data_IF_367422176832
#
_entry.id   IF_367422176832
#
_cell.length_a   1.000
_cell.length_b   1.000
_cell.length_c   1.000
_cell.angle_alpha   90.00
_cell.angle_beta   90.00
_cell.angle_gamma   90.00
#
_symmetry.space_group_name_H-M   'P 1'
#
loop_
_entity.id
_entity.type
_entity.pdbx_description
1 polymer ?
#
# COMPACT_ATOMS: atom_id res chain seq x y z
N UNK A 1 -20.07 -1.67 -7.06
CA UNK A 1 -19.49 -2.82 -5.90
C UNK A 1 -18.58 -3.81 -7.40
N UNK A 2 -17.18 -3.03 -7.42
CA UNK A 2 -16.23 -3.64 -8.39
C UNK A 2 -16.37 -5.34 -7.68
N UNK A 3 -16.08 -6.38 -8.69
CA UNK A 3 -15.89 -7.80 -8.34
C UNK A 3 -14.53 -7.94 -8.22
N UNK A 4 -14.00 -7.66 -6.35
CA UNK A 4 -12.77 -8.50 -6.28
C UNK A 4 -12.47 -9.62 -6.46
N UNK A 5 -11.17 -9.81 -7.07
CA UNK A 5 -10.71 -11.39 -7.51
C UNK A 5 -10.45 -12.27 -5.84
N UNK A 6 -10.72 -12.62 -5.79
CA UNK A 6 -10.14 -13.96 -4.65
C UNK A 6 -8.55 -13.91 -4.87
N UNK A 7 -7.62 -14.02 -3.95
CA UNK A 7 -6.64 -14.41 -3.77
C UNK A 7 -6.08 -14.87 -3.05
N UNK A 8 -4.83 -15.43 -2.76
CA UNK A 8 -3.96 -16.18 -1.96
C UNK A 8 -2.46 -16.07 -1.80
N UNK A 9 -1.89 -15.91 -1.21
CA UNK A 9 -0.18 -15.80 -0.87
C UNK A 9 0.27 -17.39 -0.34
N UNK A 10 1.08 -17.70 -1.34
CA UNK A 10 1.21 -19.41 -1.61
C UNK A 10 3.10 -19.37 -1.07
N UNK A 11 3.36 -19.55 -0.23
CA UNK A 11 4.69 -19.89 0.24
C UNK A 11 4.92 -21.50 -0.43
N UNK A 12 6.33 -21.43 -1.57
CA UNK A 12 6.53 -22.13 -2.56
C UNK A 12 7.60 -22.65 -2.02
N UNK A 13 8.55 -24.23 -1.41
CA UNK A 13 9.19 -24.81 -1.01
C UNK A 13 10.19 -24.73 -2.05
N UNK A 14 10.96 -24.21 -2.00
CA UNK A 14 12.66 -23.81 -3.19
C UNK A 14 13.55 -24.72 -2.41
N UNK A 15 14.33 -25.67 -3.25
CA UNK A 15 15.22 -26.28 -2.56
C UNK A 15 16.47 -26.27 -3.48
N UNK A 16 17.70 -26.42 -2.93
CA UNK A 16 18.67 -25.92 -4.09
C UNK A 16 19.34 -26.66 -5.02
N UNK A 17 19.41 -26.14 -6.38
CA UNK A 17 19.57 -26.80 -7.80
C UNK A 17 17.94 -27.16 -8.03
N UNK A 18 16.66 -27.10 -7.73
CA UNK A 18 15.78 -27.59 -8.20
C UNK A 18 14.96 -26.64 -9.39
N UNK A 19 13.90 -27.60 -9.87
CA UNK A 19 13.42 -26.96 -11.29
C UNK A 19 12.83 -25.32 -10.81
N UNK A 20 12.43 -25.40 -9.60
CA UNK A 20 11.81 -24.00 -9.54
C UNK A 20 13.04 -22.84 -9.04
N UNK A 21 14.22 -23.67 -8.13
CA UNK A 21 15.52 -22.58 -8.02
C UNK A 21 16.18 -22.39 -9.61
N UNK A 22 16.11 -23.41 -10.29
CA UNK A 22 16.89 -22.90 -11.88
C UNK A 22 15.87 -21.82 -12.78
N UNK A 23 14.30 -21.94 -12.92
CA UNK A 23 13.58 -20.90 -13.23
C UNK A 23 13.59 -19.90 -13.13
N UNK A 24 13.77 -19.67 -11.99
CA UNK A 24 14.10 -18.16 -11.09
C UNK A 24 15.30 -17.73 -11.00
N UNK A 25 16.52 -18.07 -11.34
CA UNK A 25 17.76 -17.55 -11.34
C UNK A 25 17.88 -17.66 -9.70
N UNK A 26 17.82 -18.38 -8.77
CA UNK A 26 18.39 -18.79 -7.25
C UNK A 26 18.46 -20.24 -7.37
N UNK A 27 19.74 -20.72 -7.53
CA UNK A 27 19.99 -21.87 -7.99
C UNK A 27 20.65 -22.44 -6.55
N UNK A 28 21.11 -21.77 -5.97
CA UNK A 28 21.59 -21.85 -4.57
C UNK A 28 20.80 -21.77 -3.16
N UNK A 29 19.65 -21.28 -3.56
CA UNK A 29 18.63 -20.75 -2.28
C UNK A 29 18.18 -22.27 -2.22
N UNK A 30 17.91 -22.23 -0.56
CA UNK A 30 17.26 -23.49 0.04
C UNK A 30 16.14 -22.33 0.98
N UNK A 31 14.75 -22.41 0.61
CA UNK A 31 13.81 -21.77 1.83
C UNK A 31 12.12 -21.89 0.56
N UNK A 32 11.65 -20.44 1.02
CA UNK A 32 10.30 -20.96 0.35
C UNK A 32 10.36 -19.54 -0.68
N UNK A 33 9.48 -19.59 -1.67
CA UNK A 33 9.13 -18.20 -2.14
C UNK A 33 7.49 -17.81 -2.12
N UNK A 34 7.20 -16.62 -2.12
CA UNK A 34 6.15 -16.50 -2.00
C UNK A 34 5.82 -15.77 -3.72
N UNK A 35 4.36 -16.60 -3.45
CA UNK A 35 3.39 -16.55 -5.30
C UNK A 35 2.22 -16.18 -4.79
N UNK A 36 2.08 -14.64 -5.36
CA UNK A 36 0.66 -13.89 -4.82
C UNK A 36 -0.05 -14.63 -6.55
N UNK A 37 -1.25 -15.39 -6.12
CA UNK A 37 -2.30 -16.26 -6.74
C UNK A 37 -3.50 -15.83 -6.58
N UNK A 38 -3.62 -15.77 -8.03
CA UNK A 38 -5.25 -15.07 -8.01
C UNK A 38 -6.42 -15.72 -8.96
N UNK A 39 -7.83 -15.33 -8.82
CA UNK A 39 -8.67 -15.97 -9.88
C UNK A 39 -8.99 -17.45 -10.01
N UNK A 40 -8.74 -17.77 -10.92
CA UNK A 40 -9.03 -19.57 -11.02
C UNK A 40 -7.95 -20.20 -10.64
N UNK A 41 -6.64 -19.71 -10.51
CA UNK A 41 -5.57 -20.65 -9.81
C UNK A 41 -5.50 -20.44 -8.70
N UNK A 42 -5.99 -19.60 -7.46
CA UNK A 42 -6.53 -19.12 -6.37
C UNK A 42 -7.44 -20.01 -5.62
N UNK A 43 -8.11 -20.71 -6.96
CA UNK A 43 -9.53 -21.63 -6.73
C UNK A 43 -9.14 -22.84 -6.27
N UNK A 44 -7.89 -22.79 -7.53
CA UNK A 44 -7.25 -24.47 -7.64
C UNK A 44 -6.40 -24.39 -6.60
N UNK A 45 -6.07 -24.16 -6.15
CA UNK A 45 -4.71 -23.78 -4.93
C UNK A 45 -5.89 -24.09 -3.56
N UNK A 46 -6.37 -23.77 -3.44
CA UNK A 46 -7.08 -23.26 -2.25
C UNK A 46 -8.16 -25.17 -1.79
N UNK A 47 -8.03 -25.90 -2.93
CA UNK A 47 -8.59 -27.37 -3.58
C UNK A 47 -7.29 -28.07 -3.36
N UNK A 48 -6.43 -27.58 -3.29
CA UNK A 48 -4.85 -28.57 -3.07
C UNK A 48 -4.84 -28.84 -4.40
N UNK A 49 -5.04 -27.85 -5.97
CA UNK A 49 -4.78 -28.71 -6.68
C UNK A 49 -3.05 -27.81 -7.61
N UNK A 50 -2.40 -28.46 -7.85
CA UNK A 50 -1.94 -27.49 -8.42
C UNK A 50 -1.66 -26.58 -9.79
N UNK A 51 -0.97 -25.45 -9.44
CA UNK A 51 -0.86 -24.29 -10.83
C UNK A 51 0.69 -24.39 -10.78
N UNK A 52 0.55 -23.60 -12.39
CA UNK A 52 2.00 -23.24 -12.90
C UNK A 52 2.02 -21.65 -12.22
N UNK A 53 3.22 -21.31 -11.80
CA UNK A 53 3.92 -20.38 -10.98
C UNK A 53 4.55 -19.39 -12.10
N UNK A 54 4.37 -18.08 -12.02
CA UNK A 54 5.19 -17.25 -13.04
C UNK A 54 5.18 -16.33 -12.36
N UNK A 55 5.94 -15.31 -12.80
CA UNK A 55 7.11 -14.45 -12.30
C UNK A 55 6.22 -13.37 -11.54
N UNK A 56 5.05 -12.64 -12.70
CA UNK A 56 4.26 -11.75 -11.80
C UNK A 56 3.81 -11.86 -10.89
N UNK A 57 3.50 -13.85 -10.49
CA UNK A 57 2.70 -13.77 -9.02
C UNK A 57 3.94 -14.10 -7.97
N UNK A 58 5.52 -13.93 -8.41
CA UNK A 58 6.40 -14.12 -7.72
C UNK A 58 6.76 -12.33 -7.06
N UNK A 59 6.16 -11.50 -7.95
CA UNK A 59 7.03 -10.19 -7.86
C UNK A 59 6.08 -9.44 -6.88
N UNK A 60 4.48 -9.72 -7.10
CA UNK A 60 3.74 -9.26 -6.17
C UNK A 60 3.71 -10.59 -4.72
N UNK A 61 3.83 -11.29 -4.89
CA UNK A 61 3.81 -12.13 -3.49
C UNK A 61 5.05 -11.63 -3.07
N UNK A 62 6.52 -11.70 -3.18
CA UNK A 62 7.66 -10.88 -2.67
C UNK A 62 7.24 -9.55 -2.18
N UNK A 63 6.73 -8.57 -2.94
CA UNK A 63 6.35 -7.24 -2.26
C UNK A 63 5.06 -7.50 -0.89
N UNK A 64 4.28 -8.47 -1.37
CA UNK A 64 3.23 -8.84 -0.09
C UNK A 64 3.81 -9.75 1.10
N UNK A 65 4.92 -10.55 0.78
CA UNK A 65 5.66 -11.46 1.59
C UNK A 65 6.27 -10.98 2.59
N UNK A 66 6.99 -9.79 1.91
CA UNK A 66 7.88 -8.74 3.02
C UNK A 66 7.08 -8.07 4.41
N UNK A 67 5.64 -7.48 3.98
CA UNK A 67 5.02 -7.52 4.59
C UNK A 67 4.25 -8.61 5.75
N UNK A 68 4.39 -9.54 5.36
CA UNK A 68 3.71 -10.70 6.47
C UNK A 68 4.99 -11.15 7.07
N UNK A 69 6.10 -10.89 6.28
CA UNK A 69 7.35 -11.30 7.40
C UNK A 69 7.88 -10.52 8.37
N UNK A 70 7.17 -9.19 8.44
CA UNK A 70 8.07 -8.10 9.28
C UNK A 70 6.56 -8.09 9.97
N UNK A 71 5.53 -8.71 10.12
CA UNK A 71 4.12 -8.36 10.62
C UNK A 71 3.51 -9.65 11.80
N UNK A 72 3.83 -10.84 10.62
CA UNK A 72 3.07 -12.07 11.22
C UNK A 72 4.21 -12.78 10.37
N UNK A 73 4.92 -13.03 11.42
CA UNK A 73 6.10 -13.99 11.18
C UNK A 73 5.62 -15.32 11.33
N UNK A 74 5.97 -16.01 10.51
CA UNK A 74 5.68 -17.72 10.23
C UNK A 74 6.61 -18.67 10.45
N UNK A 75 6.41 -19.64 10.90
CA UNK A 75 7.91 -20.55 10.95
C UNK A 75 8.81 -20.69 10.17
N UNK A 76 7.92 -20.48 8.77
CA UNK A 76 9.41 -20.84 7.35
C UNK A 76 9.69 -19.28 7.01
N UNK A 77 9.13 -17.87 7.64
CA UNK A 77 9.81 -16.97 7.20
C UNK A 77 11.27 -16.90 7.84
N UNK A 78 12.34 -17.10 6.99
CA UNK A 78 13.91 -16.53 7.30
C UNK A 78 14.08 -15.56 6.89
N UNK A 79 14.60 -14.77 7.74
CA UNK A 79 15.58 -13.44 7.46
C UNK A 79 16.51 -13.56 6.54
N UNK A 80 16.76 -14.47 6.58
CA UNK A 80 18.42 -15.13 5.95
C UNK A 80 17.72 -15.13 4.44
N UNK A 81 16.34 -15.29 4.24
CA UNK A 81 15.62 -15.09 2.70
C UNK A 81 15.38 -13.76 1.91
N UNK A 82 14.69 -13.21 2.85
CA UNK A 82 15.10 -11.32 2.56
C UNK A 82 16.30 -10.90 1.63
N UNK A 83 17.17 -10.83 1.78
CA UNK A 83 18.66 -11.10 0.63
C UNK A 83 17.85 -11.57 -0.93
N UNK A 84 17.94 -12.91 -0.45
CA UNK A 84 17.15 -13.33 -2.15
C UNK A 84 15.66 -12.87 -2.34
N UNK A 85 15.44 -12.49 -1.66
CA UNK A 85 13.90 -12.03 -2.17
C UNK A 85 14.27 -10.29 -2.86
N UNK A 86 14.87 -9.25 -2.34
CA UNK A 86 15.40 -8.14 -2.30
C UNK A 86 16.35 -8.64 -4.05
N UNK A 87 17.26 -9.30 -4.17
CA UNK A 87 18.06 -9.97 -5.44
C UNK A 87 16.62 -10.14 -6.52
N UNK A 88 15.92 -11.09 -6.17
CA UNK A 88 14.67 -11.33 -7.02
C UNK A 88 13.93 -10.22 -7.63
N UNK A 89 13.57 -9.10 -6.75
CA UNK A 89 13.28 -8.14 -7.17
C UNK A 89 13.77 -7.35 -8.14
N UNK A 90 14.96 -7.16 -7.81
CA UNK A 90 16.16 -6.34 -8.65
C UNK A 90 16.33 -7.41 -10.45
N UNK A 91 15.64 -8.61 -9.92
CA UNK A 91 15.93 -9.35 -11.36
C UNK A 91 14.68 -9.03 -12.19
N UNK A 92 13.63 -8.96 -11.17
CA UNK A 92 12.00 -8.64 -12.37
C UNK A 92 12.16 -7.45 -12.48
N UNK A 93 12.42 -6.57 -11.83
CA UNK A 93 12.25 -5.40 -12.26
C UNK A 93 12.85 -5.01 -13.74
N UNK A 94 14.18 -5.18 -13.77
CA UNK A 94 15.00 -5.65 -14.91
C UNK A 94 14.37 -6.57 -16.06
N UNK A 95 13.36 -7.42 -15.49
CA UNK A 95 12.81 -8.55 -16.21
C UNK A 95 11.61 -8.05 -17.36
N UNK A 96 10.52 -7.67 -16.27
CA UNK A 96 9.55 -6.70 -16.72
C UNK A 96 9.64 -5.27 -17.35
N UNK A 97 10.73 -4.96 -17.43
CA UNK A 97 11.69 -3.81 -18.15
C UNK A 97 11.01 -2.69 -17.09
N UNK A 98 10.84 -2.54 -16.39
CA UNK A 98 10.57 -1.22 -15.06
C UNK A 98 11.52 -0.08 -15.27
N UNK A 99 11.56 1.21 -15.38
CA UNK A 99 12.61 2.16 -15.22
C UNK A 99 13.48 2.19 -14.15
N UNK A 100 12.69 1.73 -13.00
CA UNK A 100 13.37 1.61 -11.49
C UNK A 100 12.43 1.16 -10.76
N UNK A 101 12.91 0.73 -9.49
CA UNK A 101 12.12 0.27 -8.02
C UNK A 101 10.90 0.55 -7.95
N UNK A 102 10.95 1.98 -8.02
CA UNK A 102 10.17 3.01 -7.26
C UNK A 102 8.67 2.86 -8.38
N UNK A 103 8.91 3.18 -9.03
CA UNK A 103 7.96 2.73 -10.50
C UNK A 103 7.07 1.15 -10.55
N UNK A 104 8.30 0.42 -10.69
CA UNK A 104 7.64 -0.92 -9.86
C UNK A 104 6.96 -0.92 -9.13
N UNK A 105 6.98 -0.71 -7.85
CA UNK A 105 6.24 -1.09 -6.72
C UNK A 105 4.82 0.10 -7.22
N UNK A 106 4.98 0.94 -7.32
CA UNK A 106 3.61 1.88 -7.65
C UNK A 106 3.08 1.50 -8.65
N UNK A 107 3.74 1.07 -9.94
CA UNK A 107 2.58 -0.08 -11.05
C UNK A 107 2.03 -1.32 -10.38
N UNK A 108 2.88 -2.09 -9.47
CA UNK A 108 2.41 -3.68 -8.93
C UNK A 108 1.57 -3.50 -8.12
N UNK A 109 1.39 -2.59 -7.08
CA UNK A 109 0.33 -2.05 -6.17
C UNK A 109 -0.62 -1.54 -7.07
N UNK A 110 -0.53 -0.18 -7.53
CA UNK A 110 -1.69 0.34 -8.34
C UNK A 110 -2.63 -1.17 -9.06
N UNK A 111 -1.86 -1.90 -9.71
CA UNK A 111 -2.49 -3.16 -10.60
C UNK A 111 -3.39 -4.12 -9.29
N UNK A 112 -2.67 -4.37 -8.38
CA UNK A 112 -3.59 -4.98 -7.31
C UNK A 112 -4.72 -4.00 -6.72
N UNK A 113 -4.63 -3.61 -6.14
CA UNK A 113 -5.35 -2.63 -5.90
C UNK A 113 -6.82 -2.35 -6.76
N UNK A 114 -6.43 -2.26 -8.08
CA UNK A 114 -7.86 -2.43 -9.05
C UNK A 114 -8.62 -3.43 -9.33
N UNK A 115 -7.71 -4.89 -9.21
CA UNK A 115 -8.06 -6.21 -8.87
C UNK A 115 -8.79 -7.05 -7.70
N UNK A 116 -7.84 -6.51 -6.73
CA UNK A 116 -7.99 -7.07 -5.71
C UNK A 116 -8.41 -6.37 -4.32
N UNK A 117 -8.71 -4.70 -4.41
CA UNK A 117 -8.54 -3.83 -3.46
C UNK A 117 -7.94 -3.00 -2.37
N UNK A 118 -8.08 -2.37 -1.98
CA UNK A 118 -6.96 -1.33 -1.16
C UNK A 118 -6.34 -2.37 -0.23
N UNK A 119 -6.76 -2.85 0.66
CA UNK A 119 -6.08 -3.79 1.46
C UNK A 119 -4.44 -4.82 1.21
N UNK A 120 -4.87 -5.55 -0.21
CA UNK A 120 -3.29 -6.12 -0.34
C UNK A 120 -2.19 -5.19 -1.28
N UNK A 121 -2.56 -3.96 -1.90
CA UNK A 121 -2.46 -2.85 -2.71
C UNK A 121 -0.91 -1.75 -0.94
N UNK A 122 -1.94 -1.55 -0.06
CA UNK A 122 -1.43 -1.19 0.90
C UNK A 122 -0.29 -1.98 1.95
N UNK A 123 -0.55 -3.56 1.79
CA UNK A 123 0.56 -4.50 2.34
C UNK A 123 1.59 -4.17 1.55
N UNK A 124 1.71 -3.97 -0.33
CA UNK A 124 2.90 -3.93 -0.83
C UNK A 124 3.00 -2.99 -0.46
N UNK A 125 2.74 -1.27 -0.27
CA UNK A 125 2.99 -0.45 -0.46
C UNK A 125 3.88 0.16 1.22
N UNK A 126 3.30 -0.63 2.18
CA UNK A 126 4.13 -0.59 3.22
C UNK A 126 5.81 -1.33 2.86
N UNK A 127 5.46 -2.68 2.37
CA UNK A 127 6.70 -3.11 1.99
C UNK A 127 7.81 -1.99 1.27
N UNK A 128 7.04 -1.54 0.55
CA UNK A 128 7.67 -0.59 -0.34
C UNK A 128 8.67 0.63 0.17
N UNK A 129 7.44 1.44 1.28
CA UNK A 129 8.32 2.11 1.93
C UNK A 129 9.66 1.64 3.23
N UNK A 130 9.75 0.08 3.13
CA UNK A 130 11.18 0.13 3.29
C UNK A 130 12.04 -0.37 2.73
N UNK A 131 11.83 -0.59 1.48
CA UNK A 131 12.65 -0.72 0.71
C UNK A 131 12.93 0.57 -0.13
N UNK A 132 12.15 1.70 -0.48
CA UNK A 132 12.40 3.12 -0.65
C UNK A 132 12.09 3.95 0.20
N UNK A 133 12.88 4.18 1.63
CA UNK A 133 12.46 4.88 2.64
C UNK A 133 11.88 6.68 2.43
N UNK A 134 13.01 7.04 1.27
CA UNK A 134 12.98 8.40 0.61
C UNK A 134 11.87 8.69 -0.71
N UNK A 135 11.81 7.82 -0.87
CA UNK A 135 9.90 7.84 -1.84
C UNK A 135 9.09 8.35 -0.93
N UNK A 136 8.64 9.60 -1.97
CA UNK A 136 7.63 10.66 -1.64
C UNK A 136 6.25 9.77 -2.01
N UNK A 137 6.54 9.40 -3.54
CA UNK A 137 5.36 8.88 -4.38
C UNK A 137 4.66 7.54 -3.71
N UNK A 138 5.50 6.33 -3.18
CA UNK A 138 4.76 5.60 -2.43
C UNK A 138 4.13 5.74 -1.07
N UNK A 139 5.33 6.94 -0.36
CA UNK A 139 4.18 7.36 0.82
C UNK A 139 2.62 7.93 0.41
N UNK A 140 2.76 8.99 -0.46
CA UNK A 140 1.66 8.66 -1.27
C UNK A 140 0.68 8.07 -1.74
N UNK A 141 1.22 7.31 -2.31
CA UNK A 141 -0.11 6.26 -3.09
C UNK A 141 -0.76 5.47 -1.27
N UNK A 142 0.38 5.02 -0.39
CA UNK A 142 -0.01 4.36 0.52
C UNK A 142 -0.95 5.45 1.36
N UNK A 143 -0.71 6.44 1.58
CA UNK A 143 -2.03 7.29 2.10
C UNK A 143 -3.26 7.13 1.61
N UNK A 144 -3.05 7.39 0.34
CA UNK A 144 -4.69 6.67 -0.10
C UNK A 144 -4.95 5.46 -0.10
N UNK A 145 -3.89 4.81 -0.04
CA UNK A 145 -5.07 3.14 0.20
C UNK A 145 -5.40 3.23 1.61
N UNK A 146 -4.79 3.70 2.70
CA UNK A 146 -5.17 3.40 4.33
C UNK A 146 -6.49 4.24 4.32
N UNK A 147 -6.28 5.69 3.30
CA UNK A 147 -7.90 6.44 3.45
C UNK A 147 -9.28 5.12 2.86
N UNK A 148 -8.95 5.24 1.78
CA UNK A 148 -9.71 4.04 0.85
C UNK A 148 -10.07 2.46 2.20
N UNK A 149 -9.55 1.97 2.80
CA UNK A 149 -9.24 1.58 3.95
C UNK A 149 -10.57 1.64 5.00
N UNK A 150 -10.05 2.68 5.47
CA UNK A 150 -10.51 3.40 6.83
C UNK A 150 -11.93 3.79 5.92
N UNK A 151 -12.42 4.32 4.54
CA UNK A 151 -13.66 4.74 4.26
C UNK A 151 -14.49 3.74 3.81
N UNK A 152 -14.06 2.37 3.70
CA UNK A 152 -15.14 0.85 3.75
C UNK A 152 -15.17 0.45 4.62
N UNK A 153 -14.93 0.81 6.01
CA UNK A 153 -15.18 0.18 7.00
C UNK A 153 -16.08 1.40 7.27
N UNK A 154 -17.91 0.45 7.67
CA UNK A 154 -18.77 1.04 8.62
C UNK A 154 -18.47 1.47 9.58
N UNK A 155 -18.70 2.48 9.56
CA UNK A 155 -18.89 3.02 10.69
C UNK A 155 -19.96 2.35 12.09
N UNK A 156 -19.72 1.92 13.49
CA UNK A 156 -20.54 2.26 14.56
C UNK A 156 -20.06 2.84 15.59
N UNK A 157 -20.84 3.68 15.49
CA UNK A 157 -20.72 4.87 16.69
C UNK A 157 -19.27 5.80 17.30
N UNK A 158 -18.10 5.99 16.29
CA UNK A 158 -16.88 6.12 16.67
C UNK A 158 -15.72 5.55 15.44
N UNK A 159 -14.70 5.92 15.84
CA UNK A 159 -13.71 5.17 15.00
C UNK A 159 -13.15 3.88 16.03
N UNK A 160 -12.78 3.01 15.22
CA UNK A 160 -12.19 1.67 15.59
C UNK A 160 -10.76 2.11 16.01
N UNK A 161 -10.45 1.14 17.14
CA UNK A 161 -9.03 1.30 17.53
C UNK A 161 -7.83 0.89 15.91
N UNK A 162 -8.29 0.52 14.99
CA UNK A 162 -7.25 0.64 14.11
C UNK A 162 -7.58 1.59 13.10
N UNK A 163 -8.71 2.30 13.02
CA UNK A 163 -8.95 3.17 11.90
C UNK A 163 -7.70 4.43 12.80
N UNK A 164 -7.98 4.72 13.60
CA UNK A 164 -7.06 5.37 14.50
C UNK A 164 -5.38 5.22 14.25
N UNK A 165 -5.26 4.00 14.41
CA UNK A 165 -4.01 3.64 13.84
C UNK A 165 -3.59 3.74 12.62
N UNK A 166 -4.66 3.59 11.70
CA UNK A 166 -4.35 3.75 10.15
C UNK A 166 -4.26 5.28 9.93
N UNK A 167 -5.21 6.41 10.38
CA UNK A 167 -5.40 7.74 10.73
C UNK A 167 -4.01 8.63 11.38
N UNK A 168 -3.19 7.63 11.93
CA UNK A 168 -2.03 8.36 13.23
C UNK A 168 -1.36 8.00 12.24
N UNK A 169 -0.98 6.91 11.20
CA UNK A 169 -0.18 6.87 10.32
C UNK A 169 0.07 7.26 9.15
N UNK A 170 -0.91 7.62 8.61
CA UNK A 170 -1.13 8.85 7.62
C UNK A 170 -0.61 10.53 8.05
N UNK A 171 -1.02 10.63 9.27
CA UNK A 171 -0.50 11.75 9.80
C UNK A 171 1.37 12.10 9.69
N UNK A 172 1.68 10.74 10.05
CA UNK A 172 3.20 10.39 9.93
C UNK A 172 3.71 10.42 8.45
N UNK A 173 3.31 9.79 7.73
CA UNK A 173 3.30 9.75 6.44
C UNK A 173 3.93 11.32 5.72
N UNK A 174 2.53 12.11 5.67
CA UNK A 174 2.54 13.80 5.25
C UNK A 174 4.17 14.49 5.69
N UNK A 175 4.12 14.14 7.34
CA UNK A 175 5.39 15.09 8.08
C UNK A 175 6.96 14.11 7.31
N UNK A 176 6.75 13.29 6.42
CA UNK A 176 8.25 12.63 5.55
C UNK A 176 7.78 12.53 4.50
N UNK A 177 7.20 13.42 3.89
CA UNK A 177 7.00 13.41 2.18
C UNK A 177 7.36 15.14 1.88
N UNK A 178 8.27 14.69 1.02
CA UNK A 178 9.06 16.10 0.17
C UNK A 178 7.58 16.36 -1.01
N UNK A 179 7.06 17.14 -0.47
CA UNK A 179 5.69 17.46 -1.19
C UNK A 179 5.77 18.12 -2.54
N UNK A 180 7.08 18.74 -2.78
CA UNK A 180 7.51 18.93 -3.89
C UNK A 180 7.59 17.81 -5.04
N UNK A 181 7.98 16.91 -4.88
CA UNK A 181 8.46 16.01 -5.50
C UNK A 181 6.92 15.22 -6.49
N UNK A 182 5.69 15.62 -5.44
CA UNK A 182 4.26 14.80 -6.26
C UNK A 182 3.69 15.81 -7.24
N UNK A 183 3.16 14.91 -7.99
CA UNK A 183 2.48 15.51 -8.65
C UNK A 183 1.33 16.27 -8.60
N UNK A 184 0.69 18.24 -9.02
CA UNK A 184 0.03 18.69 -8.39
C UNK A 184 -1.58 18.08 -7.93
N UNK A 185 -1.91 17.48 -8.26
CA UNK A 185 -3.03 16.40 -7.79
C UNK A 185 -3.32 15.64 -7.12
N UNK A 186 -2.06 14.41 -6.54
CA UNK A 186 -2.17 13.76 -5.28
C UNK A 186 -1.32 14.44 -4.05
N UNK A 187 -0.41 16.00 -4.19
CA UNK A 187 -0.32 16.51 -2.79
C UNK A 187 -1.63 17.22 -3.08
N UNK A 188 -2.13 17.60 -3.43
CA UNK A 188 -3.34 18.12 -2.61
C UNK A 188 -4.17 17.49 -1.63
N UNK A 189 -4.76 16.48 -2.51
CA UNK A 189 -5.05 15.24 -1.86
C UNK A 189 -4.18 14.89 -0.73
N UNK A 190 -3.44 14.46 -0.40
CA UNK A 190 -2.96 13.97 0.76
C UNK A 190 -2.61 14.92 1.65
N UNK A 191 -2.46 16.34 1.55
CA UNK A 191 -3.03 17.54 2.28
C UNK A 191 -3.97 17.48 2.68
N UNK A 192 -5.07 17.58 2.20
CA UNK A 192 -6.37 17.13 2.47
C UNK A 192 -6.86 16.15 3.37
N UNK A 193 -6.20 15.10 3.04
CA UNK A 193 -6.85 13.59 4.10
C UNK A 193 -6.15 14.13 5.40
N UNK A 194 -4.93 14.48 5.21
CA UNK A 194 -4.39 14.64 6.55
C UNK A 194 -4.53 15.94 7.78
N UNK A 195 -5.64 16.88 6.96
CA UNK A 195 -6.20 17.89 7.62
C UNK A 195 -7.23 16.93 8.23
N UNK A 196 -8.11 16.39 7.84
CA UNK A 196 -9.12 15.43 7.36
C UNK A 196 -8.86 14.69 8.86
N UNK A 197 -7.82 14.18 8.83
CA UNK A 197 -7.19 12.95 9.91
C UNK A 197 -7.01 13.79 10.92
N UNK A 198 -6.41 14.93 11.09
CA UNK A 198 -6.33 15.76 12.61
C UNK A 198 -7.58 15.89 12.79
N UNK A 199 -8.68 16.65 11.69
CA UNK A 199 -9.56 17.28 12.92
C UNK A 199 -10.68 15.80 13.22
N UNK A 200 -10.58 15.06 12.54
CA UNK A 200 -11.13 13.16 13.41
C UNK A 200 -10.53 12.66 14.51
N UNK A 201 -9.35 13.35 15.04
CA UNK A 201 -8.77 13.19 15.89
C UNK A 201 -8.83 14.19 17.39
N UNK A 202 -9.58 14.67 17.01
CA UNK A 202 -9.68 16.22 17.80
C UNK A 202 -8.60 16.80 18.39
N UNK A 203 -7.33 16.82 17.37
CA UNK A 203 -6.41 17.47 17.62
C UNK A 203 -5.92 18.74 17.42
N UNK A 204 -6.78 19.25 17.99
CA UNK A 204 -7.31 20.86 17.75
C UNK A 204 -6.06 21.79 17.61
N UNK A 205 -5.28 21.81 18.61
CA UNK A 205 -4.08 22.56 18.90
C UNK A 205 -2.89 22.01 17.88
N UNK A 206 -3.33 21.09 16.95
CA UNK A 206 -1.97 21.48 15.71
C UNK A 206 -2.13 21.64 14.42
N UNK A 207 -4.29 21.97 14.54
CA UNK A 207 -4.70 22.72 13.25
C UNK A 207 -3.74 24.05 12.81
N UNK A 208 -3.73 24.75 13.28
CA UNK A 208 -3.11 26.03 12.32
C UNK A 208 -1.89 25.97 12.28
N UNK A 209 -0.85 24.71 12.33
CA UNK A 209 0.63 24.54 12.24
C UNK A 209 0.67 23.64 11.00
N UNK A 210 -0.80 23.07 11.10
CA UNK A 210 -1.23 21.75 9.82
C UNK A 210 -1.41 22.82 8.55
N UNK A 211 -2.44 23.71 8.90
CA UNK A 211 -3.09 24.61 7.49
C UNK A 211 -1.38 25.20 7.02
N UNK A 212 -0.59 26.05 7.94
CA UNK A 212 0.85 26.42 7.37
C UNK A 212 1.66 26.05 6.53
N UNK A 213 1.70 24.77 7.37
CA UNK A 213 2.84 23.60 6.50
C UNK A 213 2.42 23.07 5.56
N UNK A 214 0.82 22.55 5.29
CA UNK A 214 1.01 22.13 4.00
C UNK A 214 -0.33 22.11 3.42
N UNK A 215 -1.26 22.69 3.87
CA UNK A 215 -2.87 23.54 3.24
C UNK A 215 -2.02 24.52 2.42
N UNK A 216 -1.84 25.87 2.95
CA UNK A 216 -1.98 27.01 1.85
C UNK A 216 -0.93 27.20 1.01
N UNK A 217 0.45 26.33 1.12
CA UNK A 217 1.36 26.15 0.15
C UNK A 217 1.16 25.34 -0.72
N UNK A 218 0.18 24.14 -0.71
CA UNK A 218 0.30 23.21 -1.49
C UNK A 218 -1.45 23.24 -2.10
N UNK A 219 -2.47 23.18 -1.72
CA UNK A 219 -3.95 23.02 -2.04
C UNK A 219 -4.43 24.40 -2.61
N UNK A 220 -4.68 24.14 -3.81
CA UNK A 220 -4.88 25.30 -5.17
C UNK A 220 -6.59 25.21 -5.20
N UNK A 221 -6.94 23.79 -5.48
CA UNK A 221 -8.52 23.10 -5.80
C UNK A 221 -9.34 23.76 -5.36
N UNK A 222 -10.67 25.04 -5.71
CA UNK A 222 -11.71 25.31 -5.46
C UNK A 222 -12.45 24.63 -4.47
N UNK A 223 -12.99 23.52 -5.16
CA UNK A 223 -13.25 22.48 -4.79
C UNK A 223 -13.15 22.49 -3.24
N UNK A 224 -11.59 21.70 -3.11
CA UNK A 224 -10.55 21.39 -1.58
C UNK A 224 -10.74 22.23 -0.72
N UNK A 225 -10.26 23.74 -1.11
CA UNK A 225 -10.64 25.15 -0.33
C UNK A 225 -11.72 24.81 0.59
N UNK A 226 -12.68 24.82 -0.27
CA UNK A 226 -14.27 25.40 0.05
C UNK A 226 -14.61 23.50 0.93
N UNK A 227 -14.20 22.32 0.85
CA UNK A 227 -14.79 21.63 1.56
C UNK A 227 -13.93 21.89 3.01
N UNK A 228 -12.05 21.88 2.59
CA UNK A 228 -11.67 22.51 4.06
C UNK A 228 -11.75 23.73 4.69
N UNK A 229 -12.54 24.55 4.30
CA UNK A 229 -13.38 25.90 5.07
C UNK A 229 -14.49 25.30 5.91
N UNK A 230 -15.26 24.12 5.20
CA UNK A 230 -16.33 24.05 5.84
C UNK A 230 -16.28 23.17 7.03
N UNK A 231 -15.01 22.33 7.09
CA UNK A 231 -14.72 21.31 7.93
C UNK A 231 -13.87 22.14 9.10
N UNK A 232 -13.58 23.32 8.96
CA UNK A 232 -12.65 24.08 9.86
C UNK A 232 -14.14 24.51 10.65
N UNK A 233 -15.47 25.66 9.87
CA UNK A 233 -16.11 25.38 10.88
C UNK A 233 -17.28 24.84 11.23
N UNK A 234 -17.22 23.52 10.92
CA UNK A 234 -18.13 22.21 11.04
C UNK A 234 -17.49 21.23 11.32
N UNK A 235 -16.53 21.36 12.67
CA UNK A 235 -16.07 19.72 13.00
C UNK A 235 -16.14 18.64 13.16
N UNK A 236 -17.57 18.75 14.06
CA UNK A 236 -18.21 17.68 14.67
C UNK A 236 -18.85 17.18 12.99
N UNK A 237 -19.21 17.63 11.80
CA UNK A 237 -19.57 17.30 11.06
C UNK A 237 -18.95 16.21 9.83
N UNK A 238 -17.64 16.51 10.29
CA UNK A 238 -16.68 15.38 9.55
C UNK A 238 -17.11 14.19 9.36
N UNK A 239 -16.86 13.48 8.44
CA UNK A 239 -16.78 12.20 8.29
C UNK A 239 -15.88 11.53 7.22
N UNK A 240 -15.82 10.47 7.30
CA UNK A 240 -14.64 9.59 6.36
C UNK A 240 -15.28 9.49 5.41
N UNK A 241 -15.11 9.94 3.97
CA UNK A 241 -15.70 9.77 2.85
C UNK A 241 -14.87 8.53 1.70
N UNK A 242 -15.10 8.30 1.29
CA UNK A 242 -14.22 7.95 0.00
C UNK A 242 -13.68 9.06 -0.83
N UNK A 243 -12.62 8.18 -1.53
CA UNK A 243 -11.74 9.90 -2.60
C UNK A 243 -12.54 10.07 -3.35
N UNK A 244 -13.90 9.31 -4.35
CA UNK A 244 -14.46 9.05 -5.15
C UNK A 244 -15.28 10.13 -4.75
N UNK A 245 -16.20 10.26 -3.48
CA UNK A 245 -16.95 10.83 -3.32
C UNK A 245 -16.73 12.41 -2.28
N UNK A 246 -15.41 12.36 -2.58
CA UNK A 246 -14.63 13.74 -1.82
C UNK A 246 -14.45 14.65 -2.90
N UNK A 247 -14.06 14.08 -4.26
CA UNK A 247 -13.58 14.98 -5.28
C UNK A 247 -15.09 14.78 -6.14
N UNK A 248 -16.12 14.71 -6.33
CA UNK A 248 -17.58 15.60 -6.54
C UNK A 248 -17.99 16.64 -6.07
#
# INVERSE_FOLDING_TARGET
MKNERKYSLVWKECVENSTLARRFNVPRFTGFLPFFIWGEDAAVVEKGGKVELHEQQLLKGILYGLYEMDRDSKPWHDEKNRRTYLHLLELLCNGFGFENPEIMILDVASNVREQHGNEPSHRMLISGTKLIPESSKIKSDLICDLWEIIAAEKRNDGLSKEQEEMLDQILRLIDEIIMQELHPSPREIICFLGLTALILFERDEKIDNYLEKFIYPNVNNPVLKNKIKFMLENPDQVSIESLEDMLQ
#
